data_IF_110199931446
#
_entry.id   IF_110199931446
#
_cell.length_a   1.000
_cell.length_b   1.000
_cell.length_c   1.000
_cell.angle_alpha   90.00
_cell.angle_beta   90.00
_cell.angle_gamma   90.00
#
_symmetry.space_group_name_H-M   'P 1'
#
loop_
_entity.id
_entity.type
_entity.pdbx_description
1 polymer ?
#
# COMPACT_ATOMS: atom_id res chain seq x y z
N UNK A 1 22.58 21.35 45.07
CA UNK A 1 23.06 21.35 43.25
C UNK A 1 21.57 21.24 43.07
N UNK A 2 21.54 22.85 41.73
CA UNK A 2 20.76 23.19 40.90
C UNK A 2 20.44 22.50 40.19
N UNK A 3 18.90 22.35 39.86
CA UNK A 3 18.36 21.68 38.73
C UNK A 3 18.77 20.87 37.65
N UNK A 4 18.52 19.63 37.22
CA UNK A 4 18.54 19.44 36.36
C UNK A 4 17.40 19.74 35.18
N UNK A 5 17.58 20.85 34.24
CA UNK A 5 16.30 21.08 33.16
C UNK A 5 17.01 20.58 31.89
N UNK A 6 15.67 19.40 30.89
CA UNK A 6 16.13 19.99 29.71
C UNK A 6 16.60 19.23 28.49
N UNK A 7 15.75 18.57 28.08
CA UNK A 7 16.24 17.62 27.10
C UNK A 7 15.19 16.48 26.74
N UNK A 8 13.70 17.65 26.71
CA UNK A 8 12.45 16.60 25.80
C UNK A 8 13.15 16.63 23.69
N UNK A 9 13.75 15.70 23.00
CA UNK A 9 13.91 16.05 21.59
C UNK A 9 12.29 16.31 20.90
N UNK A 10 12.05 17.49 20.99
CA UNK A 10 10.95 18.25 20.57
C UNK A 10 11.57 17.83 18.83
N UNK A 11 11.70 17.18 18.00
CA UNK A 11 11.85 17.08 16.56
C UNK A 11 10.33 18.16 16.19
N UNK A 12 10.67 19.72 15.76
CA UNK A 12 9.87 20.04 14.88
C UNK A 12 9.35 19.00 13.99
N UNK A 13 8.23 19.00 13.82
CA UNK A 13 7.35 17.97 12.90
C UNK A 13 8.07 18.55 11.52
N UNK A 14 8.74 17.44 11.25
CA UNK A 14 8.84 16.83 9.66
C UNK A 14 8.22 17.31 8.53
N UNK A 15 7.98 17.73 7.55
CA UNK A 15 7.37 18.97 6.79
C UNK A 15 7.04 17.18 5.80
N UNK A 16 5.90 17.21 5.25
CA UNK A 16 5.69 16.00 3.88
C UNK A 16 6.79 16.51 2.85
N UNK A 17 7.25 17.83 3.07
CA UNK A 17 8.26 17.89 1.71
C UNK A 17 9.24 17.65 1.95
N UNK A 18 9.83 16.86 3.41
CA UNK A 18 11.21 17.34 3.68
C UNK A 18 11.39 15.37 3.52
N UNK A 19 10.02 14.94 4.22
CA UNK A 19 10.22 13.48 4.09
C UNK A 19 10.45 12.77 2.46
N UNK A 20 9.27 13.11 1.53
CA UNK A 20 9.57 13.04 0.32
C UNK A 20 11.24 12.84 -0.42
N UNK A 21 12.08 14.10 -0.17
CA UNK A 21 13.42 14.01 -0.21
C UNK A 21 14.22 13.01 -0.08
N UNK A 22 13.74 12.28 1.11
CA UNK A 22 14.43 11.17 1.88
C UNK A 22 13.92 10.04 1.30
N UNK A 23 13.23 10.24 0.98
CA UNK A 23 11.91 8.84 -0.05
C UNK A 23 12.61 8.50 -1.18
N UNK A 24 13.32 10.00 -1.78
CA UNK A 24 13.76 9.54 -3.66
C UNK A 24 14.84 10.02 -3.44
N UNK A 25 15.67 9.85 -1.96
CA UNK A 25 17.31 9.19 -2.42
C UNK A 25 17.57 8.44 -2.92
N UNK A 26 18.89 8.13 -3.66
CA UNK A 26 19.36 6.90 -3.89
C UNK A 26 21.24 6.90 -3.74
N UNK A 27 21.41 6.19 -2.67
CA UNK A 27 22.39 5.59 -2.15
C UNK A 27 22.95 4.76 -1.18
N UNK A 28 24.09 4.29 -0.75
CA UNK A 28 24.18 2.92 -0.17
C UNK A 28 23.73 3.14 1.49
N UNK A 29 23.89 4.49 2.35
CA UNK A 29 23.47 4.54 3.52
C UNK A 29 22.23 4.58 3.24
N UNK A 30 21.06 4.68 2.28
CA UNK A 30 19.50 5.05 2.30
C UNK A 30 18.83 3.88 2.83
N UNK A 31 18.98 3.07 3.40
CA UNK A 31 18.00 2.24 3.68
C UNK A 31 17.52 2.17 4.77
N UNK A 32 18.35 2.73 6.07
CA UNK A 32 17.30 2.63 7.03
C UNK A 32 17.04 4.01 7.22
N UNK A 33 17.43 5.58 6.28
CA UNK A 33 17.38 6.61 6.23
C UNK A 33 15.66 6.70 5.49
N UNK A 34 15.71 5.28 4.64
CA UNK A 34 14.39 5.61 4.09
C UNK A 34 13.05 4.91 4.68
N UNK A 35 13.80 3.63 5.42
CA UNK A 35 12.63 2.96 6.56
C UNK A 35 12.38 4.02 7.48
N UNK A 36 13.22 4.91 8.39
CA UNK A 36 13.05 6.19 8.72
C UNK A 36 12.15 6.77 8.85
N UNK A 37 12.13 7.26 7.17
CA UNK A 37 11.00 8.20 6.57
C UNK A 37 9.99 7.79 6.22
N UNK A 38 10.04 6.37 6.11
CA UNK A 38 8.86 5.83 5.79
C UNK A 38 7.80 5.84 7.06
N UNK A 39 8.28 5.11 7.63
CA UNK A 39 8.16 4.95 9.50
C UNK A 39 7.29 6.11 9.62
N UNK A 40 7.82 7.74 9.75
CA UNK A 40 7.83 8.63 10.09
C UNK A 40 6.41 9.10 9.37
N UNK A 41 6.44 8.54 8.07
CA UNK A 41 5.73 9.42 6.82
C UNK A 41 4.06 8.65 7.39
N UNK A 42 4.21 7.45 7.46
CA UNK A 42 2.71 6.54 7.97
C UNK A 42 2.60 6.75 9.52
N UNK A 43 3.33 7.09 10.30
CA UNK A 43 2.82 8.14 11.41
C UNK A 43 1.68 9.48 11.57
N UNK A 44 2.60 9.87 10.66
CA UNK A 44 1.87 11.25 10.07
C UNK A 44 0.77 10.99 9.46
N UNK A 45 0.80 10.52 8.51
CA UNK A 45 -0.25 10.18 7.83
C UNK A 45 -1.83 9.26 8.61
N UNK A 46 -1.50 8.48 9.84
CA UNK A 46 -1.93 7.87 10.58
C UNK A 46 -2.92 8.81 11.52
N UNK A 47 -2.29 9.93 11.87
CA UNK A 47 -3.01 11.02 12.52
C UNK A 47 -3.38 12.14 11.78
N UNK A 48 -3.26 12.07 10.93
CA UNK A 48 -3.29 13.23 9.71
C UNK A 48 -4.77 13.17 9.49
N UNK A 49 -5.28 14.80 9.24
CA UNK A 49 -6.72 14.68 8.71
C UNK A 49 -6.88 15.33 7.30
N UNK A 50 -7.69 15.44 6.42
CA UNK A 50 -7.94 15.84 5.27
C UNK A 50 -7.19 17.35 5.46
N UNK A 51 -7.86 18.45 6.48
CA UNK A 51 -7.10 19.38 6.14
C UNK A 51 -5.39 19.48 6.47
N UNK A 52 -5.30 18.85 7.19
CA UNK A 52 -3.63 18.93 7.98
C UNK A 52 -2.84 18.24 6.55
N UNK A 53 -3.16 17.71 5.38
CA UNK A 53 -2.44 16.79 4.26
C UNK A 53 -2.53 18.01 3.11
N UNK A 54 -4.09 19.07 3.38
CA UNK A 54 -3.79 20.23 2.55
C UNK A 54 -3.04 21.15 3.05
N UNK A 55 -3.14 20.88 3.97
CA UNK A 55 -1.91 22.49 4.66
C UNK A 55 -0.42 22.31 4.85
N UNK A 56 -0.49 21.20 4.72
CA UNK A 56 1.37 20.13 5.02
C UNK A 56 1.72 19.97 3.58
N UNK A 57 1.08 20.66 2.42
CA UNK A 57 1.48 20.82 1.49
C UNK A 57 1.56 18.67 0.86
N UNK A 58 1.01 18.20 0.79
CA UNK A 58 1.45 17.07 0.21
C UNK A 58 0.86 16.72 -0.97
N UNK A 59 1.57 16.26 -2.15
CA UNK A 59 1.22 16.18 -3.52
C UNK A 59 1.05 14.91 -3.85
N UNK A 60 -0.11 14.55 -4.16
CA UNK A 60 0.11 12.91 -5.04
C UNK A 60 1.20 12.98 -5.76
N UNK A 61 1.12 14.09 -6.71
CA UNK A 61 1.71 13.47 -8.27
C UNK A 61 3.25 13.41 -8.34
N UNK A 62 3.91 13.60 -6.44
CA UNK A 62 5.21 13.61 -6.22
C UNK A 62 5.25 12.45 -5.21
N UNK A 63 4.03 12.16 -4.33
CA UNK A 63 4.29 10.81 -3.17
C UNK A 63 4.16 9.71 -4.13
N UNK A 64 3.10 9.38 -5.05
CA UNK A 64 3.09 8.79 -5.59
C UNK A 64 3.74 7.75 -6.51
N UNK A 65 4.66 8.51 -7.07
CA UNK A 65 6.01 7.68 -8.15
C UNK A 65 6.98 7.22 -7.22
N UNK A 66 7.25 8.01 -6.45
CA UNK A 66 8.12 7.88 -5.19
C UNK A 66 7.75 6.23 -4.12
N UNK A 67 6.81 6.79 -4.05
CA UNK A 67 6.05 4.95 -3.62
C UNK A 67 5.84 4.17 -3.88
N UNK A 68 5.49 4.26 -5.61
CA UNK A 68 6.05 3.34 -6.85
C UNK A 68 7.08 2.51 -7.00
N UNK A 69 7.53 3.69 -6.83
CA UNK A 69 9.53 3.29 -7.00
C UNK A 69 9.75 2.24 -6.08
N UNK A 70 9.80 2.96 -4.66
CA UNK A 70 10.11 1.70 -3.54
C UNK A 70 9.43 0.43 -3.32
N UNK A 71 8.03 -0.08 -4.15
CA UNK A 71 7.58 -0.97 -4.17
C UNK A 71 7.93 -2.14 -5.31
N UNK A 72 8.86 -1.10 -6.67
CA UNK A 72 9.62 -1.55 -7.51
C UNK A 72 10.91 -2.25 -7.17
N UNK A 73 11.73 -1.66 -6.46
CA UNK A 73 13.35 -1.97 -6.08
C UNK A 73 13.17 -3.51 -5.03
N UNK A 74 13.91 -4.56 -5.59
CA UNK A 74 13.86 -5.76 -4.44
C UNK A 74 14.64 -4.98 -3.51
N UNK A 75 14.28 -4.47 -1.78
CA UNK A 75 14.31 -4.31 -0.77
C UNK A 75 13.82 -5.19 0.03
N UNK A 76 13.92 -4.75 1.30
CA UNK A 76 13.69 -5.66 2.82
C UNK A 76 12.18 -5.76 2.54
N UNK A 77 11.34 -6.93 3.12
CA UNK A 77 10.26 -6.73 3.67
C UNK A 77 9.81 -6.13 4.39
N UNK A 78 10.38 -5.49 5.30
CA UNK A 78 9.88 -4.30 6.32
C UNK A 78 9.70 -2.98 5.24
N UNK A 79 10.51 -2.47 4.28
CA UNK A 79 10.01 -1.58 3.68
C UNK A 79 9.41 -1.44 2.06
N UNK A 80 8.79 -2.91 1.83
CA UNK A 80 7.71 -3.33 1.46
C UNK A 80 6.25 -2.61 1.87
N UNK A 81 6.01 -3.20 3.27
CA UNK A 81 5.23 -3.22 4.67
C UNK A 81 5.09 -1.59 4.55
N UNK A 82 6.00 -1.17 5.09
CA UNK A 82 6.03 0.32 5.14
C UNK A 82 5.63 1.24 4.20
N UNK A 83 5.96 0.68 2.79
CA UNK A 83 5.56 1.63 1.55
C UNK A 83 3.71 1.48 0.99
N UNK A 84 3.41 -0.14 1.83
CA UNK A 84 2.01 -0.72 1.14
C UNK A 84 1.34 0.08 2.62
N UNK A 85 1.85 -0.10 3.65
CA UNK A 85 1.04 0.80 4.29
C UNK A 85 0.86 2.26 4.35
N UNK A 86 1.75 3.01 3.92
CA UNK A 86 1.54 4.67 3.23
C UNK A 86 0.98 4.69 2.40
N UNK A 87 1.13 3.79 1.16
CA UNK A 87 -0.44 3.48 0.18
C UNK A 87 -1.63 3.48 1.11
N UNK A 88 -1.97 2.36 1.93
CA UNK A 88 -3.37 1.92 2.44
C UNK A 88 -3.48 4.11 2.93
N UNK A 89 -2.99 4.55 4.07
CA UNK A 89 -3.67 5.76 3.98
C UNK A 89 -3.21 7.10 3.75
N UNK A 90 -2.54 7.31 2.95
CA UNK A 90 -2.52 8.27 1.45
C UNK A 90 -3.55 8.21 1.07
N UNK A 91 -4.23 6.68 0.50
CA UNK A 91 -5.62 6.21 -0.38
C UNK A 91 -7.10 6.69 0.45
N UNK A 92 -6.71 6.31 1.72
CA UNK A 92 -7.91 6.87 3.00
C UNK A 92 -8.05 8.18 3.21
N UNK A 93 -7.15 8.69 3.20
CA UNK A 93 -7.46 10.24 3.30
C UNK A 93 -7.26 11.03 2.06
N UNK A 94 -7.01 10.79 1.12
CA UNK A 94 -7.27 11.25 -0.21
C UNK A 94 -7.36 10.24 -1.33
N UNK A 95 -8.45 9.71 -1.50
CA UNK A 95 -9.05 8.63 -2.18
C UNK A 95 -9.31 9.36 -3.54
N UNK A 96 -8.83 10.37 -4.33
CA UNK A 96 -8.13 10.84 -5.69
C UNK A 96 -6.89 10.03 -5.93
N UNK A 97 -5.96 9.64 -5.15
CA UNK A 97 -4.86 9.04 -4.96
C UNK A 97 -4.66 7.67 -5.70
N UNK A 98 -5.75 7.31 -5.75
CA UNK A 98 -5.75 5.63 -6.36
C UNK A 98 -5.12 5.87 -8.22
N UNK A 99 -5.99 6.67 -8.58
CA UNK A 99 -6.04 7.09 -10.04
C UNK A 99 -4.58 7.48 -10.48
N UNK A 100 -3.69 7.86 -9.90
CA UNK A 100 -2.37 8.45 -10.41
C UNK A 100 -1.38 7.12 -9.61
N UNK A 101 -1.94 6.36 -8.12
CA UNK A 101 -0.94 5.30 -7.92
C UNK A 101 -0.97 3.91 -9.01
N UNK A 102 -2.47 3.46 -9.67
CA UNK A 102 -2.97 2.58 -10.70
C UNK A 102 -2.40 3.16 -11.67
N UNK A 103 -2.30 4.29 -12.57
CA UNK A 103 -1.85 4.65 -13.56
C UNK A 103 -0.33 4.55 -13.74
N UNK A 104 0.57 4.82 -12.60
CA UNK A 104 1.89 4.59 -12.35
C UNK A 104 2.16 2.89 -12.20
N UNK A 105 1.45 1.76 -12.11
CA UNK A 105 1.20 0.54 -12.21
C UNK A 105 1.29 0.00 -10.49
N UNK A 106 0.84 0.48 -9.62
CA UNK A 106 0.67 0.38 -8.43
C UNK A 106 0.20 -1.41 -8.29
N UNK A 107 -0.63 -1.35 -8.83
CA UNK A 107 -1.98 -2.65 -9.04
C UNK A 107 -0.82 -3.53 -9.66
N UNK A 108 -0.25 -3.48 -10.60
CA UNK A 108 0.72 -4.98 -11.14
C UNK A 108 1.64 -4.91 -9.64
N UNK A 109 2.30 -4.15 -9.50
CA UNK A 109 3.86 -3.97 -8.63
C UNK A 109 3.44 -4.85 -7.22
N UNK A 110 1.58 -4.48 -6.60
CA UNK A 110 1.19 -5.17 -5.27
C UNK A 110 0.83 -6.21 -5.54
N UNK A 111 0.68 -6.63 -7.14
CA UNK A 111 -0.29 -7.93 -7.08
C UNK A 111 0.98 -9.36 -7.31
N UNK A 112 2.41 -8.65 -7.94
CA UNK A 112 3.59 -9.54 -8.22
C UNK A 112 4.44 -9.86 -6.42
N UNK A 113 4.13 -8.37 -5.85
CA UNK A 113 4.81 -8.66 -4.70
C UNK A 113 3.85 -9.75 -3.79
N UNK A 114 2.71 -9.89 -3.85
CA UNK A 114 1.10 -10.77 -3.09
C UNK A 114 1.94 -11.99 -3.26
N UNK A 115 2.52 -12.39 -4.64
CA UNK A 115 2.43 -13.87 -5.59
C UNK A 115 4.09 -14.32 -5.05
N UNK A 116 4.71 -13.19 -4.73
CA UNK A 116 5.92 -13.79 -4.53
C UNK A 116 6.66 -13.56 -3.08
N UNK A 117 5.02 -13.23 -1.93
CA UNK A 117 5.88 -13.42 -0.44
C UNK A 117 5.98 -14.47 -0.01
N UNK A 118 7.16 -14.30 0.82
CA UNK A 118 7.23 -15.27 1.82
C UNK A 118 6.78 -14.74 3.32
N UNK A 119 6.29 -13.77 3.44
CA UNK A 119 6.08 -13.24 4.89
C UNK A 119 4.20 -12.92 4.93
N UNK A 120 3.77 -13.49 6.03
CA UNK A 120 2.17 -13.02 6.32
C UNK A 120 2.30 -11.85 6.00
N UNK A 121 3.16 -11.05 7.31
CA UNK A 121 2.68 -9.58 7.78
C UNK A 121 2.84 -8.75 6.04
N UNK A 122 3.60 -9.23 5.29
CA UNK A 122 4.20 -8.50 4.13
C UNK A 122 2.70 -8.80 3.13
N UNK A 123 2.27 -9.94 3.40
CA UNK A 123 0.84 -10.40 2.43
C UNK A 123 -0.56 -9.84 2.88
N UNK A 124 -0.54 -9.32 3.94
CA UNK A 124 -1.39 -8.73 4.84
C UNK A 124 -1.62 -7.30 4.39
N UNK A 125 -0.66 -6.70 4.64
CA UNK A 125 -0.55 -5.19 4.34
C UNK A 125 -0.62 -4.78 2.79
N UNK A 126 0.32 -5.67 2.03
CA UNK A 126 -0.16 -5.68 0.11
C UNK A 126 -1.82 -5.72 -0.25
N UNK A 127 -2.29 -6.69 0.74
CA UNK A 127 -3.65 -6.89 0.49
C UNK A 127 -4.18 -6.33 0.70
N UNK A 128 -4.49 -5.26 1.63
CA UNK A 128 -5.11 -4.17 2.39
C UNK A 128 -5.08 -2.76 1.06
N UNK A 129 -3.69 -3.07 0.70
CA UNK A 129 -3.19 -1.55 -0.14
C UNK A 129 -4.20 -2.17 -1.38
N UNK A 130 -4.03 -3.62 -2.14
CA UNK A 130 -4.91 -4.10 -3.26
C UNK A 130 -6.44 -3.65 -3.02
N UNK A 131 -7.15 -3.87 -1.89
CA UNK A 131 -8.64 -3.92 -1.75
C UNK A 131 -8.57 -2.07 -1.84
N UNK A 132 -7.71 -1.49 -1.19
CA UNK A 132 -8.49 -0.03 -1.11
C UNK A 132 -8.01 0.31 -2.65
N UNK A 133 -7.34 -0.09 -3.51
CA UNK A 133 -6.96 0.07 -5.19
C UNK A 133 -8.59 -0.36 -6.13
N UNK A 134 -8.43 -1.36 -5.58
CA UNK A 134 -9.71 -2.48 -5.96
C UNK A 134 -10.98 -1.74 -5.94
N UNK A 135 -11.32 -1.06 -5.18
CA UNK A 135 -12.57 -0.17 -4.27
C UNK A 135 -13.05 0.84 -5.19
N UNK A 136 -11.94 1.59 -5.87
CA UNK A 136 -12.44 2.53 -7.11
C UNK A 136 -12.05 2.24 -8.53
N UNK A 137 -10.74 1.41 -8.30
CA UNK A 137 -10.03 0.80 -10.08
C UNK A 137 -10.55 -1.11 -10.34
N UNK A 138 -11.24 -1.14 -9.50
CA UNK A 138 -11.31 -2.71 -9.45
C UNK A 138 -11.18 -3.25 -10.69
N UNK A 139 -11.11 -2.54 -12.23
CA UNK A 139 -10.89 -3.00 -13.71
C UNK A 139 -9.37 -3.33 -14.01
N UNK A 140 -8.56 -2.45 -13.22
CA UNK A 140 -7.26 -2.29 -13.81
C UNK A 140 -6.58 -3.07 -12.66
N UNK A 141 -6.67 -3.15 -10.82
CA UNK A 141 -6.70 -4.27 -10.35
C UNK A 141 -7.05 -5.55 -10.99
N UNK A 142 -7.97 -5.90 -11.68
CA UNK A 142 -8.74 -7.19 -12.28
C UNK A 142 -7.07 -7.31 -12.79
N UNK A 143 -7.30 -6.67 -14.12
CA UNK A 143 -6.19 -6.45 -15.44
C UNK A 143 -4.53 -7.15 -15.12
N UNK A 144 -4.37 -6.57 -13.89
CA UNK A 144 -3.42 -6.72 -13.49
C UNK A 144 -3.36 -8.07 -12.76
N UNK A 145 -3.76 -9.12 -12.54
CA UNK A 145 -3.79 -9.98 -11.80
C UNK A 145 -3.86 -9.98 -10.73
N UNK A 146 -4.80 -9.26 -9.85
CA UNK A 146 -5.67 -8.92 -8.66
C UNK A 146 -6.21 -10.15 -7.62
N UNK A 147 -7.06 -10.77 -8.42
CA UNK A 147 -8.20 -12.14 -8.39
C UNK A 147 -7.35 -12.86 -8.07
N UNK A 148 -6.09 -13.29 -8.69
CA UNK A 148 -5.54 -14.72 -8.19
C UNK A 148 -4.92 -14.27 -7.56
N UNK A 149 -3.92 -13.19 -7.60
CA UNK A 149 -2.90 -12.60 -6.31
C UNK A 149 -3.76 -12.80 -4.89
N UNK A 150 -5.27 -12.16 -4.67
CA UNK A 150 -5.67 -12.07 -3.81
C UNK A 150 -6.20 -13.33 -3.17
N UNK A 151 -6.28 -14.48 -4.03
CA UNK A 151 -7.00 -15.98 -3.36
C UNK A 151 -6.20 -17.19 -3.60
N UNK A 152 -5.26 -16.83 -4.06
CA UNK A 152 -4.08 -18.14 -4.20
C UNK A 152 -3.68 -18.48 -3.16
N UNK A 153 -3.62 -17.70 -1.89
CA UNK A 153 -2.77 -18.40 -0.54
C UNK A 153 -3.89 -18.07 0.64
N UNK A 154 -5.24 -18.52 0.04
CA UNK A 154 -6.33 -17.23 0.85
C UNK A 154 -6.31 -18.48 2.14
N UNK A 155 -5.92 -20.04 2.20
CA UNK A 155 -5.97 -20.90 2.78
C UNK A 155 -4.72 -20.96 3.72
N UNK A 156 -3.83 -20.19 3.50
CA UNK A 156 -2.85 -19.78 4.34
C UNK A 156 -2.91 -18.66 5.20
N UNK A 157 -3.91 -17.28 4.94
CA UNK A 157 -4.56 -16.45 5.15
C UNK A 157 -4.66 -16.13 6.90
N UNK A 158 -4.18 -15.01 7.59
CA UNK A 158 -4.92 -15.16 8.63
C UNK A 158 -6.33 -14.83 8.41
N UNK A 159 -7.40 -14.92 9.76
CA UNK A 159 -8.56 -14.42 9.59
C UNK A 159 -9.31 -13.34 9.19
N UNK A 160 -8.11 -12.75 9.43
CA UNK A 160 -7.90 -11.29 9.03
C UNK A 160 -7.98 -10.97 8.06
N UNK A 161 -6.85 -11.40 7.14
CA UNK A 161 -6.23 -11.57 5.39
C UNK A 161 -7.37 -11.99 4.60
N UNK A 162 -8.08 -13.30 4.88
CA UNK A 162 -8.62 -13.89 4.62
C UNK A 162 -10.20 -12.77 4.05
N UNK A 163 -10.52 -12.26 5.22
CA UNK A 163 -11.97 -11.25 5.32
C UNK A 163 -11.06 -10.48 4.00
N UNK A 164 -10.16 -9.44 3.82
CA UNK A 164 -9.48 -8.82 2.95
C UNK A 164 -9.88 -9.18 2.19
N UNK A 165 -8.82 -10.73 1.71
CA UNK A 165 -8.90 -11.08 0.66
C UNK A 165 -10.40 -11.31 -0.19
N UNK A 166 -11.23 -11.70 0.55
CA UNK A 166 -12.89 -12.49 -0.07
C UNK A 166 -13.02 -10.44 0.00
N UNK A 167 -13.27 -9.65 0.34
CA UNK A 167 -13.67 -8.28 0.13
C UNK A 167 -12.75 -7.79 -1.05
N UNK A 168 -12.11 -7.94 -1.29
CA UNK A 168 -11.33 -7.68 -2.49
C UNK A 168 -11.67 -8.40 -3.58
N UNK A 169 -11.64 -9.58 -3.82
CA UNK A 169 -11.95 -10.52 -5.04
C UNK A 169 -13.96 -10.41 -5.32
N UNK A 170 -14.58 -9.69 -4.31
CA UNK A 170 -16.02 -9.51 -4.28
C UNK A 170 -16.27 -8.06 -5.34
N UNK A 171 -15.27 -7.05 -4.75
CA UNK A 171 -15.07 -5.80 -5.42
C UNK A 171 -14.91 -6.45 -6.52
N UNK A 172 -13.84 -7.00 -6.83
CA UNK A 172 -13.34 -7.42 -8.69
C UNK A 172 -14.45 -7.73 -9.41
N UNK A 173 -15.02 -8.72 -8.77
CA UNK A 173 -16.32 -9.08 -9.80
C UNK A 173 -17.12 -8.19 -9.99
N UNK A 174 -17.41 -7.08 -8.88
CA UNK A 174 -18.37 -6.31 -9.32
C UNK A 174 -17.69 -5.32 -11.16
N UNK A 175 -16.38 -5.30 -10.60
CA UNK A 175 -15.56 -5.00 -12.18
C UNK A 175 -15.06 -6.19 -13.39
N UNK A 176 -15.90 -7.47 -13.21
CA UNK A 176 -15.88 -7.94 -14.40
C UNK A 176 -16.66 -7.69 -15.70
N UNK A 177 -16.11 -7.65 -16.86
CA UNK A 177 -16.73 -7.52 -18.32
C UNK A 177 -16.58 -8.93 -18.62
N UNK A 178 -17.78 -9.09 -19.75
CA UNK A 178 -17.71 -10.53 -20.68
C UNK A 178 -15.92 -10.93 -21.50
N UNK A 179 -15.57 -9.16 -21.51
CA UNK A 179 -14.08 -9.19 -21.91
C UNK A 179 -12.71 -9.80 -21.10
N UNK A 180 -12.75 -9.55 -19.42
CA UNK A 180 -11.92 -10.10 -18.69
C UNK A 180 -12.83 -11.15 -17.67
N UNK A 181 -13.57 -11.62 -18.48
CA UNK A 181 -14.46 -13.14 -17.23
C UNK A 181 -13.24 -14.22 -17.61
N UNK A 182 -12.56 -14.10 -18.25
CA UNK A 182 -11.29 -15.11 -18.73
C UNK A 182 -10.10 -14.77 -17.31
N UNK A 183 -9.91 -13.96 -17.13
CA UNK A 183 -9.31 -13.45 -15.99
C UNK A 183 -9.47 -14.01 -14.32
N UNK A 184 -10.75 -14.26 -14.14
CA UNK A 184 -10.95 -14.98 -12.82
C UNK A 184 -11.57 -16.39 -13.09
N UNK A 185 -11.88 -16.95 -14.29
CA UNK A 185 -11.25 -18.41 -14.34
C UNK A 185 -9.99 -19.34 -13.24
N UNK A 186 -8.94 -19.29 -13.02
CA UNK A 186 -8.37 -19.54 -12.32
C UNK A 186 -8.53 -19.43 -10.70
N UNK A 187 -8.96 -18.39 -10.45
CA UNK A 187 -9.77 -18.07 -8.94
C UNK A 187 -11.33 -18.45 -8.87
N UNK A 188 -12.16 -19.20 -10.01
CA UNK A 188 -12.96 -19.61 -9.72
C UNK A 188 -13.58 -20.81 -8.52
N UNK A 189 -12.74 -22.23 -8.79
CA UNK A 189 -12.60 -23.02 -7.65
C UNK A 189 -12.59 -22.65 -6.99
N UNK A 190 -11.66 -21.28 -6.08
CA UNK A 190 -11.65 -20.79 -4.67
C UNK A 190 -12.57 -20.01 -4.53
N UNK A 191 -13.49 -19.16 -5.15
CA UNK A 191 -14.04 -18.23 -5.17
C UNK A 191 -15.77 -19.44 -4.69
N UNK A 192 -15.96 -20.50 -5.27
CA UNK A 192 -17.06 -21.22 -5.27
C UNK A 192 -16.80 -21.98 -3.77
N UNK A 193 -15.60 -22.19 -3.17
CA UNK A 193 -15.41 -22.93 -2.07
C UNK A 193 -15.44 -22.27 -0.98
N UNK A 194 -15.53 -20.56 -1.40
CA UNK A 194 -15.61 -19.80 -0.33
C UNK A 194 -16.91 -18.89 -0.03
N UNK A 195 -17.76 -19.26 -0.68
CA UNK A 195 -19.21 -19.13 -0.90
C UNK A 195 -20.61 -20.45 -0.90
N UNK A 196 -19.60 -21.38 -0.83
CA UNK A 196 -20.76 -22.48 -0.58
C UNK A 196 -21.01 -22.59 0.85
#
# INVERSE_FOLDING_TARGET
GPFGGGGGGGGSPTTFRALLVRLSATGADTESSVVAALSELCDQLSMATEESVALGGLCVADYAPALVELLRRPQNSHLLILASRAICHLVELVPSATAPLVSLGAAAMLCERLLSSEYIDLAEEVLQALRKLSAEHGAAVLRAGGMLAALQFVDFYTTGAQRVAVSTAASLCAAVTPATMHLTADATPTLCRLTA
#
